data_IF_747786509292
#
_entry.id   IF_747786509292
#
_cell.length_a   1.000
_cell.length_b   1.000
_cell.length_c   1.000
_cell.angle_alpha   90.00
_cell.angle_beta   90.00
_cell.angle_gamma   90.00
#
_symmetry.space_group_name_H-M   'P 1'
#
loop_
_entity.id
_entity.type
_entity.pdbx_description
1 polymer ?
#
# COMPACT_ATOMS: atom_id res chain seq x y z
N UNK A 1 5.77 17.61 -2.78
CA UNK A 1 5.59 17.65 -4.07
C UNK A 1 5.37 16.10 -4.40
N UNK A 2 6.77 15.23 -4.05
CA UNK A 2 7.00 13.72 -4.38
C UNK A 2 5.67 12.66 -4.25
N UNK A 3 4.89 12.74 -3.09
CA UNK A 3 3.99 11.67 -3.57
C UNK A 3 2.85 12.00 -3.72
N UNK A 4 2.10 12.97 -4.24
CA UNK A 4 1.17 13.41 -5.39
C UNK A 4 1.21 12.34 -6.33
N UNK A 5 0.09 12.38 -6.98
CA UNK A 5 -0.59 11.11 -8.29
C UNK A 5 0.51 9.68 -8.01
N UNK A 6 0.25 9.63 -7.07
CA UNK A 6 1.16 8.11 -6.10
C UNK A 6 0.42 7.09 -6.84
N UNK A 7 -0.66 6.81 -7.68
CA UNK A 7 -1.32 6.08 -8.35
C UNK A 7 -0.91 5.88 -9.69
N UNK A 8 -0.34 6.87 -10.65
CA UNK A 8 0.27 7.14 -11.82
C UNK A 8 1.91 6.85 -11.31
N UNK A 9 2.25 6.84 -10.26
CA UNK A 9 3.34 6.33 -10.28
C UNK A 9 4.03 5.02 -9.67
N UNK A 10 3.41 4.40 -9.09
CA UNK A 10 3.56 3.10 -8.27
C UNK A 10 4.01 2.00 -9.77
N UNK A 11 3.08 2.17 -10.54
CA UNK A 11 2.81 1.28 -11.99
C UNK A 11 4.62 0.82 -12.36
N UNK A 12 4.49 2.22 -13.02
CA UNK A 12 5.91 2.68 -14.05
C UNK A 12 6.93 2.64 -13.00
N UNK A 13 6.93 2.57 -11.70
CA UNK A 13 8.33 2.85 -11.09
C UNK A 13 8.56 2.10 -9.82
N UNK A 14 7.71 1.11 -9.61
CA UNK A 14 7.55 0.35 -8.34
C UNK A 14 7.00 -1.27 -8.70
N UNK A 15 6.24 -1.18 -9.52
CA UNK A 15 5.66 -2.39 -10.09
C UNK A 15 6.18 -3.05 -11.09
N UNK A 16 6.87 -2.30 -11.21
CA UNK A 16 8.11 -3.43 -12.52
C UNK A 16 8.94 -4.06 -11.58
N UNK A 17 9.56 -2.84 -10.44
CA UNK A 17 10.61 -3.92 -9.66
C UNK A 17 10.27 -4.96 -8.61
N UNK A 18 8.96 -5.18 -8.69
CA UNK A 18 8.33 -6.08 -7.29
C UNK A 18 7.98 -6.98 -8.58
N UNK A 19 7.80 -6.97 -9.80
CA UNK A 19 7.94 -8.33 -10.52
C UNK A 19 9.14 -9.04 -11.00
N UNK A 20 10.03 -8.10 -11.53
CA UNK A 20 11.20 -8.58 -11.58
C UNK A 20 12.23 -9.32 -10.44
N UNK A 21 11.67 -8.73 -8.49
CA UNK A 21 12.26 -9.40 -8.00
C UNK A 21 11.09 -10.90 -7.58
N UNK A 22 10.19 -10.96 -7.95
CA UNK A 22 9.84 -12.18 -7.71
C UNK A 22 10.25 -13.44 -8.89
N UNK A 23 10.27 -12.51 -9.86
CA UNK A 23 11.19 -13.10 -10.96
C UNK A 23 12.08 -14.19 -11.05
N UNK A 24 13.10 -13.49 -10.24
CA UNK A 24 14.37 -13.60 -9.36
C UNK A 24 14.28 -14.52 -8.38
N UNK A 25 12.87 -14.89 -7.91
CA UNK A 25 12.49 -15.56 -6.76
C UNK A 25 12.68 -14.95 -5.43
N UNK A 26 12.96 -13.88 -5.39
CA UNK A 26 13.34 -12.91 -4.24
C UNK A 26 11.78 -12.06 -3.29
N UNK A 27 12.23 -11.76 -2.61
CA UNK A 27 11.16 -11.01 -2.11
C UNK A 27 10.65 -9.53 -1.96
N UNK A 28 10.08 -8.83 -2.78
CA UNK A 28 9.44 -7.36 -3.20
C UNK A 28 9.28 -6.80 -1.64
N UNK A 29 9.03 -6.97 -0.43
CA UNK A 29 8.56 -6.90 0.76
C UNK A 29 8.54 -5.46 1.20
N UNK A 30 9.49 -4.67 0.46
CA UNK A 30 9.98 -3.32 0.82
C UNK A 30 9.48 -2.47 0.17
N UNK A 31 8.89 -2.91 -1.15
CA UNK A 31 8.12 -2.08 -1.83
C UNK A 31 6.60 -2.44 -1.50
N UNK A 32 6.15 -3.16 -1.03
CA UNK A 32 5.02 -3.74 -0.82
C UNK A 32 4.67 -3.18 0.20
N UNK A 33 5.55 -2.62 1.15
CA UNK A 33 5.42 -1.34 2.16
C UNK A 33 5.19 -0.06 1.74
N UNK A 34 5.52 0.41 0.89
CA UNK A 34 5.82 1.68 0.46
C UNK A 34 3.97 1.69 -0.11
N UNK A 35 3.26 0.80 -1.34
CA UNK A 35 2.47 0.53 -1.46
C UNK A 35 1.24 0.31 -0.60
N UNK A 36 1.46 0.02 0.38
CA UNK A 36 0.74 -0.19 2.05
C UNK A 36 0.45 1.32 2.24
N UNK A 37 1.53 1.96 2.17
CA UNK A 37 1.64 3.35 2.83
C UNK A 37 1.17 4.54 2.24
N UNK A 38 1.32 4.31 1.20
CA UNK A 38 0.78 5.18 -0.11
C UNK A 38 -0.57 4.91 0.18
N UNK A 39 -1.54 3.27 -0.07
CA UNK A 39 -2.94 3.56 0.32
C UNK A 39 -3.88 3.65 1.63
N UNK A 40 -2.82 3.86 2.59
CA UNK A 40 -3.47 4.30 3.83
C UNK A 40 -3.28 5.84 4.10
N UNK A 41 -2.30 6.56 3.81
CA UNK A 41 -2.59 7.94 3.87
C UNK A 41 -3.50 8.57 2.67
N UNK A 42 -3.92 7.90 1.73
CA UNK A 42 -5.12 8.31 0.98
C UNK A 42 -6.46 7.83 1.76
N UNK A 43 -6.61 6.76 1.82
CA UNK A 43 -7.85 6.54 2.85
C UNK A 43 -8.04 7.03 4.28
N UNK A 44 -6.67 7.14 5.07
CA UNK A 44 -7.26 8.09 6.39
C UNK A 44 -7.04 9.68 6.23
N UNK A 45 -6.61 10.04 5.35
CA UNK A 45 -6.16 11.31 5.18
C UNK A 45 -5.84 12.22 6.19
N UNK A 46 -4.96 11.32 7.01
CA UNK A 46 -4.36 12.21 7.87
C UNK A 46 -2.76 11.41 8.44
N UNK A 47 -2.15 11.84 8.95
CA UNK A 47 -0.59 11.53 9.60
C UNK A 47 -0.83 10.43 11.06
N UNK A 48 -0.07 10.00 11.18
CA UNK A 48 0.25 9.08 12.72
C UNK A 48 -0.10 9.86 13.80
N UNK A 49 -0.33 11.34 13.63
CA UNK A 49 -0.27 11.92 14.85
C UNK A 49 -1.58 12.45 14.58
N UNK A 50 -2.61 11.94 13.55
CA UNK A 50 -3.77 12.89 13.62
C UNK A 50 -3.87 13.78 12.92
N UNK A 51 -2.99 14.47 12.00
CA UNK A 51 -3.26 15.59 11.38
C UNK A 51 -3.25 15.36 10.12
N UNK A 52 -4.28 16.40 9.78
CA UNK A 52 -4.71 16.67 8.32
C UNK A 52 -3.52 16.24 7.32
N UNK A 53 -4.02 15.62 6.24
CA UNK A 53 -2.30 15.07 5.33
C UNK A 53 -2.80 14.46 4.15
N UNK A 54 -3.44 15.34 3.27
CA UNK A 54 -3.88 15.51 2.19
C UNK A 54 -3.04 14.98 0.72
N UNK A 55 -3.30 13.61 0.64
CA UNK A 55 -2.40 13.77 -0.94
C UNK A 55 -3.43 13.93 -1.81
N UNK A 56 -2.70 14.73 -3.15
CA UNK A 56 -3.15 15.00 -4.09
C UNK A 56 -3.36 13.13 -5.12
N UNK A 57 -4.12 13.16 -4.81
CA UNK A 57 -3.87 11.94 -6.34
C UNK A 57 -5.41 11.77 -7.18
N UNK A 58 -5.36 11.19 -8.28
CA UNK A 58 -6.66 10.90 -9.25
C UNK A 58 -7.29 10.04 -8.95
N UNK A 59 -6.57 9.19 -8.00
CA UNK A 59 -7.31 7.94 -7.26
C UNK A 59 -7.80 7.58 -6.01
N UNK A 60 -7.35 8.99 -5.34
CA UNK A 60 -7.57 9.13 -3.60
C UNK A 60 -9.22 8.05 -3.78
N UNK A 61 -10.35 9.23 -4.24
CA UNK A 61 -11.13 8.50 -3.67
C UNK A 61 -11.87 7.11 -3.90
N UNK A 62 -11.52 7.12 -5.21
CA UNK A 62 -11.87 5.18 -5.58
C UNK A 62 -10.84 4.42 -4.25
N UNK A 63 -9.19 4.57 -3.75
CA UNK A 63 -8.71 3.51 -3.16
C UNK A 63 -9.64 4.15 -1.82
N UNK A 64 -9.97 5.51 -1.21
CA UNK A 64 -10.63 5.38 -0.26
C UNK A 64 -11.62 4.53 0.03
N UNK A 65 -12.89 4.51 -0.81
CA UNK A 65 -13.84 3.51 -1.10
C UNK A 65 -13.83 2.37 -0.81
N UNK A 66 -12.67 1.73 -1.69
CA UNK A 66 -12.16 0.53 -1.69
C UNK A 66 -11.62 -0.14 -0.26
N UNK A 67 -11.08 0.70 1.21
CA UNK A 67 -10.06 0.50 1.55
C UNK A 67 -11.12 0.57 2.85
N UNK A 68 -12.38 1.55 2.83
CA UNK A 68 -12.77 1.94 3.79
C UNK A 68 -12.23 2.95 4.90
N UNK A 69 -13.02 3.07 6.34
CA UNK A 69 -12.13 3.52 7.64
C UNK A 69 -11.13 2.70 8.20
N UNK A 70 -10.19 3.15 7.82
CA UNK A 70 -8.60 2.53 8.25
C UNK A 70 -8.49 2.58 9.82
N UNK A 71 -8.78 3.33 10.50
CA UNK A 71 -9.21 3.54 12.10
C UNK A 71 -10.64 2.67 12.68
N UNK A 72 -11.37 1.97 12.10
CA UNK A 72 -12.06 1.14 12.81
C UNK A 72 -11.30 -0.26 13.04
N UNK A 73 -11.92 -0.71 14.56
CA UNK A 73 -10.94 -1.97 14.67
C UNK A 73 -10.91 -3.48 14.10
N UNK A 74 -10.11 -3.71 13.28
CA UNK A 74 -9.70 -4.40 12.42
C UNK A 74 -9.93 -3.80 11.27
N UNK A 75 -9.82 -3.11 10.48
CA UNK A 75 -10.02 -1.98 9.85
C UNK A 75 -9.08 -3.04 8.46
N UNK A 76 -7.65 -3.08 8.95
CA UNK A 76 -6.60 -4.00 7.51
C UNK A 76 -6.85 -4.91 7.59
N UNK A 77 -7.94 -5.64 8.27
CA UNK A 77 -8.09 -7.30 7.57
C UNK A 77 -8.70 -6.77 6.27
N UNK A 78 -8.46 -7.71 5.36
CA UNK A 78 -8.54 -7.74 3.97
C UNK A 78 -8.13 -6.73 3.14
N UNK A 79 -7.75 -5.47 3.93
CA UNK A 79 -7.10 -4.77 3.06
C UNK A 79 -6.16 -4.77 2.04
N UNK A 80 -5.64 -5.74 1.60
CA UNK A 80 -4.57 -6.22 0.59
C UNK A 80 -5.52 -6.38 -0.13
N UNK A 81 -6.41 -7.27 -0.17
CA UNK A 81 -7.69 -7.63 -1.65
C UNK A 81 -8.04 -7.09 -1.74
N UNK A 82 -8.60 -6.17 -1.07
CA UNK A 82 -9.27 -4.57 -1.41
C UNK A 82 -8.83 -3.74 -2.19
N UNK A 83 -7.35 -3.40 -1.82
CA UNK A 83 -6.64 -2.61 -2.66
C UNK A 83 -6.02 -3.17 -3.81
N UNK A 84 -5.46 -4.36 -4.27
CA UNK A 84 -5.41 -5.07 -5.37
C UNK A 84 -6.58 -5.36 -6.38
N UNK A 85 -7.70 -5.36 -5.83
CA UNK A 85 -8.66 -5.06 -6.98
C UNK A 85 -9.08 -3.87 -7.66
N UNK A 86 -8.31 -2.90 -7.25
CA UNK A 86 -8.16 -1.37 -7.94
C UNK A 86 -7.30 -1.45 -9.20
N UNK A 87 -7.72 -1.97 -9.85
CA UNK A 87 -7.18 -2.70 -11.65
C UNK A 87 -6.53 -1.76 -12.25
N UNK A 88 -6.93 -0.17 -11.77
CA UNK A 88 -6.13 0.98 -12.47
C UNK A 88 -4.45 0.89 -12.04
N UNK A 89 -4.46 0.36 -11.04
CA UNK A 89 -2.74 0.40 -10.17
C UNK A 89 -2.22 -1.12 -10.70
N UNK A 90 -3.02 -1.99 -10.11
CA UNK A 90 -2.73 -3.37 -10.01
C UNK A 90 -2.73 -4.30 -11.37
N UNK A 91 -1.86 -4.45 -12.39
CA UNK A 91 -2.25 -5.42 -13.16
C UNK A 91 -2.51 -7.26 -12.90
N UNK A 92 -3.38 -7.63 -13.24
CA UNK A 92 -4.18 -9.07 -13.14
C UNK A 92 -2.97 -9.98 -12.42
N UNK A 93 -1.97 -9.79 -12.97
CA UNK A 93 -1.04 -11.18 -12.80
C UNK A 93 -0.40 -10.78 -11.15
N UNK A 94 -0.04 -9.83 -10.78
CA UNK A 94 0.54 -9.03 -9.18
C UNK A 94 -0.55 -8.89 -8.47
N UNK A 95 -2.06 -9.37 -9.12
CA UNK A 95 -3.38 -8.89 -8.02
C UNK A 95 -3.77 -10.34 -7.56
N UNK A 96 -2.96 -11.18 -8.58
CA UNK A 96 -3.07 -12.78 -8.93
C UNK A 96 -2.23 -13.27 -8.00
N UNK A 97 -0.71 -13.19 -7.64
CA UNK A 97 0.04 -13.51 -6.65
C UNK A 97 -0.19 -13.44 -5.48
N UNK A 98 -0.33 -14.64 -4.79
CA UNK A 98 -0.24 -14.98 -3.41
C UNK A 98 0.95 -14.70 -2.63
N UNK A 99 2.39 -14.79 -3.16
CA UNK A 99 3.11 -13.70 -2.38
C UNK A 99 2.83 -12.30 -2.35
N UNK A 100 2.64 -11.73 -3.21
CA UNK A 100 2.23 -10.18 -3.08
C UNK A 100 1.44 -10.40 -2.39
N UNK A 101 -0.35 -11.20 -2.19
CA UNK A 101 -0.99 -10.59 -1.36
C UNK A 101 -1.05 -10.80 0.45
N UNK A 102 -0.15 -11.66 0.35
CA UNK A 102 0.48 -12.35 1.90
C UNK A 102 1.43 -11.18 2.47
N UNK A 103 2.25 -10.86 1.31
CA UNK A 103 3.56 -9.86 2.03
C UNK A 103 2.71 -8.41 1.74
N UNK A 104 1.83 -8.15 1.28
CA UNK A 104 0.90 -6.75 1.40
C UNK A 104 -0.12 -7.05 2.42
N UNK A 105 -0.52 -8.00 2.71
CA UNK A 105 -1.24 -7.84 4.29
C UNK A 105 -0.26 -8.16 5.67
N UNK A 106 0.70 -8.17 5.53
CA UNK A 106 1.59 -8.65 6.86
C UNK A 106 2.11 -6.66 6.28
N UNK A 107 2.44 -6.34 5.25
CA UNK A 107 2.79 -4.86 5.27
C UNK A 107 1.35 -4.11 6.00
N UNK A 108 -0.01 -3.75 5.41
CA UNK A 108 -1.24 -3.54 6.27
C UNK A 108 -0.95 -3.91 7.65
N UNK A 109 -1.05 -4.87 8.18
CA UNK A 109 -0.87 -5.81 9.59
C UNK A 109 -0.01 -4.89 10.49
N UNK A 110 1.03 -4.30 9.95
CA UNK A 110 2.33 -3.90 10.28
C UNK A 110 2.14 -2.45 10.35
N UNK A 111 0.85 -1.89 10.22
CA UNK A 111 0.41 -0.75 10.35
C UNK A 111 -0.61 -0.09 11.47
N UNK A 112 -1.37 -1.60 11.45
CA UNK A 112 -2.12 -1.77 12.86
C UNK A 112 -1.41 -1.39 13.82
N UNK A 113 -0.67 -2.04 14.08
CA UNK A 113 0.00 -2.15 15.66
C UNK A 113 1.43 -0.73 15.41
N UNK A 114 2.06 -0.26 14.88
CA UNK A 114 2.95 0.61 14.73
C UNK A 114 3.01 1.85 14.20
N UNK A 115 3.31 2.78 14.18
CA UNK A 115 3.42 4.38 13.45
C UNK A 115 4.55 4.17 12.36
N UNK A 116 4.29 4.57 11.20
CA UNK A 116 5.03 4.77 9.82
C UNK A 116 6.55 4.60 9.70
N UNK A 117 7.07 5.40 10.69
CA UNK A 117 8.66 5.02 10.67
C UNK A 117 9.20 4.06 11.71
N UNK A 118 8.22 3.53 12.65
CA UNK A 118 8.75 2.03 12.55
C UNK A 118 8.54 1.16 11.73
N UNK A 119 7.53 0.98 11.45
CA UNK A 119 7.18 0.07 10.02
C UNK A 119 8.43 0.23 9.17
N UNK A 120 8.69 1.59 9.04
CA UNK A 120 9.72 1.50 7.51
C UNK A 120 11.25 1.18 8.53
N UNK A 121 11.75 1.18 9.85
CA UNK A 121 12.44 0.79 10.30
C UNK A 121 12.87 -0.59 10.05
N UNK A 122 11.93 -1.24 10.51
CA UNK A 122 12.24 -2.55 10.81
C UNK A 122 12.06 -3.10 9.55
N UNK A 123 11.42 -2.68 8.29
CA UNK A 123 12.14 -2.90 6.73
C UNK A 123 13.10 -2.98 6.04
N UNK A 124 13.83 -1.64 6.95
CA UNK A 124 15.44 -1.52 6.11
C UNK A 124 16.34 -2.34 6.73
N UNK A 125 15.93 -3.25 7.50
CA UNK A 125 17.13 -4.43 7.60
C UNK A 125 16.69 -5.51 7.09
#
# INVERSE_FOLDING_TARGET
QVASDGSQKLGPRLLGTVRDVLDAGGSPRRALVVVAAWARVLARGRDDLGRPLEVPDPLADHVRRRLGDLDAPGAYRGAAERLLGVSEVFPADLAGDDRVRVLLADAFAAFENAPALEVATAFAR
#
